data_IF_771829416345
#
_entry.id   IF_771829416345
#
_cell.length_a   1.000
_cell.length_b   1.000
_cell.length_c   1.000
_cell.angle_alpha   90.00
_cell.angle_beta   90.00
_cell.angle_gamma   90.00
#
_symmetry.space_group_name_H-M   'P 1'
#
loop_
_entity.id
_entity.type
_entity.pdbx_description
1 polymer ?
#
# COMPACT_ATOMS: atom_id res chain seq x y z
N UNK A 1 3.18 20.58 8.35
CA UNK A 1 3.87 20.29 9.15
C UNK A 1 3.60 20.43 10.50
N UNK A 2 1.99 21.03 10.72
CA UNK A 2 1.38 20.59 12.31
C UNK A 2 0.84 19.08 12.29
N UNK A 3 0.78 18.77 10.99
CA UNK A 3 0.05 17.02 10.95
C UNK A 3 0.95 15.94 11.46
N UNK A 4 2.52 16.54 10.63
CA UNK A 4 3.73 15.62 11.18
C UNK A 4 4.46 15.90 12.77
N UNK A 5 3.80 16.83 13.10
CA UNK A 5 4.22 17.55 14.70
C UNK A 5 3.02 16.38 15.49
N UNK A 6 1.70 16.16 15.31
CA UNK A 6 0.90 15.20 15.84
C UNK A 6 1.64 14.07 15.98
N UNK A 7 1.74 13.38 14.51
CA UNK A 7 2.30 12.21 14.53
C UNK A 7 3.69 12.05 15.35
N UNK A 8 4.73 13.07 15.23
CA UNK A 8 5.53 12.72 16.32
C UNK A 8 5.68 12.63 17.57
N UNK A 9 4.68 13.60 17.97
CA UNK A 9 4.38 13.41 19.44
C UNK A 9 3.11 12.35 19.98
N UNK A 10 2.61 11.70 18.95
CA UNK A 10 2.37 9.84 18.98
C UNK A 10 3.19 9.41 19.31
N UNK A 11 4.14 9.16 18.33
CA UNK A 11 5.63 8.49 18.68
C UNK A 11 6.20 8.30 19.94
N UNK A 12 6.43 9.83 20.58
CA UNK A 12 7.00 9.91 21.72
C UNK A 12 6.03 9.46 22.68
N UNK A 13 4.69 9.36 22.18
CA UNK A 13 3.81 9.07 23.87
C UNK A 13 3.34 7.86 23.60
N UNK A 14 3.47 6.85 22.54
CA UNK A 14 3.46 5.70 22.65
C UNK A 14 3.30 4.55 24.15
N UNK A 15 5.02 4.52 23.97
CA UNK A 15 5.52 3.87 25.40
C UNK A 15 4.63 4.41 26.52
N UNK A 16 4.26 5.44 26.94
CA UNK A 16 3.15 5.69 28.29
C UNK A 16 1.94 5.33 27.44
N UNK A 17 1.78 5.52 27.00
CA UNK A 17 -0.06 5.20 26.57
C UNK A 17 -0.06 3.44 26.53
N UNK A 18 1.22 2.95 26.11
CA UNK A 18 0.87 1.59 26.28
C UNK A 18 0.85 1.04 27.38
N UNK A 19 1.60 1.44 28.36
CA UNK A 19 2.25 1.48 29.36
C UNK A 19 1.08 1.27 30.65
N UNK A 20 -0.08 2.35 29.98
CA UNK A 20 -1.10 2.40 31.02
C UNK A 20 -2.43 1.85 30.38
N UNK A 21 -2.96 1.69 29.21
CA UNK A 21 -3.94 0.92 28.34
C UNK A 21 -3.40 -0.01 28.07
N UNK A 22 -2.17 -0.63 27.95
CA UNK A 22 -1.97 -1.97 27.00
C UNK A 22 -2.40 -2.37 25.37
N UNK A 23 -3.30 -2.74 25.22
CA UNK A 23 -3.55 -3.22 23.62
C UNK A 23 -4.76 -2.15 23.46
N UNK A 24 -5.57 -1.63 24.52
CA UNK A 24 -6.44 -0.45 24.62
C UNK A 24 -5.45 0.76 23.87
N UNK A 25 -4.77 0.75 24.14
CA UNK A 25 -3.73 1.97 23.46
C UNK A 25 -4.03 2.38 21.64
N UNK A 26 -4.72 1.18 21.14
CA UNK A 26 -4.95 1.59 20.08
C UNK A 26 -6.51 2.69 19.48
N UNK A 27 -7.20 2.51 20.55
CA UNK A 27 -7.95 3.67 20.67
C UNK A 27 -8.00 5.28 20.59
N UNK A 28 -6.61 5.59 22.06
CA UNK A 28 -6.18 6.25 21.58
C UNK A 28 -5.40 7.30 20.61
N UNK A 29 -4.57 6.17 19.82
CA UNK A 29 -3.53 6.09 19.37
C UNK A 29 -4.31 6.46 17.46
N UNK A 30 -5.59 5.84 17.73
CA UNK A 30 -6.75 5.73 16.17
C UNK A 30 -7.16 7.54 16.56
N UNK A 31 -7.67 7.95 17.72
CA UNK A 31 -8.14 8.91 18.04
C UNK A 31 -7.06 10.37 17.38
N UNK A 32 -5.75 9.92 18.05
CA UNK A 32 -4.58 10.69 17.70
C UNK A 32 -4.50 10.96 15.87
N UNK A 33 -4.82 9.69 14.96
CA UNK A 33 -4.55 9.89 13.71
C UNK A 33 -5.74 10.55 12.86
N UNK A 34 -6.98 10.56 13.56
CA UNK A 34 -8.27 11.23 13.61
C UNK A 34 -8.15 12.85 13.87
N UNK A 35 -7.12 13.00 15.13
CA UNK A 35 -6.98 14.17 15.05
C UNK A 35 -5.96 15.24 14.04
N UNK A 36 -5.02 14.29 13.47
CA UNK A 36 -3.80 14.29 12.59
C UNK A 36 -4.65 14.16 11.23
N UNK A 37 -5.70 14.12 11.03
CA UNK A 37 -6.53 14.32 9.69
C UNK A 37 -7.21 15.06 9.66
N UNK A 38 -7.90 15.75 10.59
CA UNK A 38 -8.28 17.09 11.26
C UNK A 38 -7.24 18.28 10.84
N UNK A 39 -6.11 18.24 11.13
CA UNK A 39 -5.10 18.96 11.30
C UNK A 39 -4.85 19.07 9.76
N UNK A 40 -5.18 18.36 8.66
CA UNK A 40 -4.47 18.05 7.95
C UNK A 40 -5.57 18.59 6.11
N UNK A 41 -6.92 19.44 7.37
CA UNK A 41 -7.99 19.51 6.51
C UNK A 41 -7.47 20.48 5.22
N UNK A 42 -6.87 21.88 5.97
CA UNK A 42 -6.48 22.62 4.91
C UNK A 42 -5.39 22.65 4.53
N UNK A 43 -4.84 21.68 4.42
CA UNK A 43 -3.79 21.37 2.75
C UNK A 43 -4.37 20.28 1.98
N UNK A 44 -5.57 19.65 2.22
CA UNK A 44 -6.15 19.53 1.45
C UNK A 44 -7.18 20.08 0.98
N UNK A 45 -7.94 21.39 1.70
CA UNK A 45 -8.54 22.47 0.32
C UNK A 45 -7.25 23.37 -0.03
N UNK A 46 -6.46 23.35 0.29
CA UNK A 46 -5.23 24.33 -0.32
C UNK A 46 -4.90 23.73 -1.89
N UNK A 47 -4.99 22.33 -2.00
CA UNK A 47 -4.56 21.53 -2.78
C UNK A 47 -5.61 21.56 -4.23
N UNK A 48 -7.29 21.44 -3.53
CA UNK A 48 -8.03 21.71 -4.59
C UNK A 48 -8.30 23.00 -4.98
N UNK A 49 -8.14 23.85 -4.24
CA UNK A 49 -7.72 25.20 -4.83
C UNK A 49 -6.63 25.22 -5.88
N UNK A 50 -5.80 23.94 -6.06
CA UNK A 50 -4.72 24.78 -7.11
C UNK A 50 -3.19 25.40 -6.44
N UNK A 51 -3.38 25.77 -4.77
CA UNK A 51 -2.26 26.37 -4.33
C UNK A 51 -1.87 25.57 -3.20
N UNK A 52 -1.28 24.77 -3.40
CA UNK A 52 -0.53 23.39 -2.71
C UNK A 52 0.52 24.32 -0.91
N UNK A 53 0.15 23.87 -0.43
CA UNK A 53 0.79 24.41 1.19
C UNK A 53 2.49 23.85 1.32
N UNK A 54 3.16 24.98 1.50
CA UNK A 54 4.53 24.42 1.26
C UNK A 54 5.13 25.27 2.47
N UNK A 55 6.14 24.36 2.93
CA UNK A 55 7.27 24.66 4.25
C UNK A 55 8.60 24.45 4.18
N UNK A 56 9.29 25.37 4.24
CA UNK A 56 10.81 24.59 4.70
C UNK A 56 11.72 25.14 5.77
N UNK A 57 12.34 24.51 6.20
CA UNK A 57 13.45 25.72 6.89
C UNK A 57 14.59 24.73 6.56
N UNK A 58 16.32 25.76 6.93
CA UNK A 58 17.55 24.99 6.56
C UNK A 58 17.98 23.74 7.34
N UNK A 59 17.92 22.90 6.93
CA UNK A 59 18.66 21.74 7.98
C UNK A 59 20.45 21.60 7.78
N UNK A 60 20.51 21.55 6.96
CA UNK A 60 22.24 21.34 6.96
C UNK A 60 22.57 22.55 5.87
N UNK A 61 23.10 23.65 5.84
CA UNK A 61 23.56 24.30 5.23
C UNK A 61 24.84 24.35 4.64
N UNK A 62 25.46 23.26 4.64
CA UNK A 62 27.12 23.15 4.39
C UNK A 62 27.15 21.91 4.01
N UNK A 63 25.61 20.78 3.90
CA UNK A 63 25.60 19.68 2.98
C UNK A 63 25.09 20.11 2.14
N UNK A 64 25.82 20.24 0.92
CA UNK A 64 24.90 20.32 -0.52
C UNK A 64 25.77 20.75 -1.65
N UNK A 65 25.32 20.75 -3.05
CA UNK A 65 26.16 21.75 -4.06
C UNK A 65 26.16 23.36 -3.42
N UNK A 66 27.12 23.74 -4.17
CA UNK A 66 27.93 25.26 -3.81
C UNK A 66 27.09 26.24 -3.81
N UNK A 67 26.09 26.72 -2.70
CA UNK A 67 25.13 27.30 -3.06
C UNK A 67 23.80 26.90 -2.84
N UNK A 68 23.31 25.92 -2.55
CA UNK A 68 22.20 24.83 -2.34
C UNK A 68 22.54 24.19 -0.91
N UNK A 69 22.08 24.38 0.39
CA UNK A 69 21.81 23.92 1.52
C UNK A 69 20.87 23.21 1.06
N UNK A 70 20.60 21.87 2.23
CA UNK A 70 19.68 20.64 1.85
C UNK A 70 18.68 21.36 3.11
N UNK A 71 17.25 21.84 2.98
CA UNK A 71 16.34 21.75 3.17
C UNK A 71 15.41 20.91 3.44
N UNK A 72 14.47 20.66 5.47
CA UNK A 72 13.60 20.04 5.17
C UNK A 72 12.21 20.88 4.46
N UNK A 73 12.06 20.39 3.48
CA UNK A 73 11.06 21.10 2.83
C UNK A 73 10.19 20.13 2.57
N UNK A 74 8.41 20.51 2.39
CA UNK A 74 7.36 19.87 2.92
C UNK A 74 6.21 20.43 1.65
N UNK A 75 5.60 19.67 0.68
CA UNK A 75 4.75 20.42 0.11
C UNK A 75 3.46 19.26 -0.27
N UNK A 76 2.40 20.23 0.47
CA UNK A 76 1.14 19.04 0.23
C UNK A 76 0.27 19.54 -1.26
N UNK A 77 0.70 18.72 -2.17
CA UNK A 77 0.10 18.78 -3.41
C UNK A 77 -0.68 17.54 -3.67
N UNK A 78 -1.63 17.70 -4.81
CA UNK A 78 -2.83 16.78 -5.10
C UNK A 78 -2.28 15.30 -4.47
N UNK A 79 -0.95 14.88 -5.32
CA UNK A 79 -0.56 13.30 -5.07
C UNK A 79 -0.56 13.11 -3.07
N UNK A 80 0.28 14.10 -3.21
CA UNK A 80 1.19 13.77 -1.58
C UNK A 80 -0.64 13.87 -0.78
N UNK A 81 -1.42 14.92 -0.83
CA UNK A 81 -2.62 14.65 -0.41
C UNK A 81 -3.57 13.43 -0.17
N UNK A 82 -3.53 12.69 -1.56
CA UNK A 82 -4.11 11.49 -1.79
C UNK A 82 -3.45 10.69 -0.81
N UNK A 83 -2.64 10.38 -0.96
CA UNK A 83 -1.06 9.09 -0.04
C UNK A 83 -1.16 9.77 1.44
N UNK A 84 -1.77 10.68 1.83
CA UNK A 84 -1.23 10.66 3.40
C UNK A 84 -2.65 10.65 3.95
N UNK A 85 -3.80 10.92 3.25
CA UNK A 85 -5.20 10.21 3.55
C UNK A 85 -5.33 9.00 3.84
N UNK A 86 -5.02 8.26 2.94
CA UNK A 86 -5.06 6.55 2.58
C UNK A 86 -4.33 6.52 3.98
N UNK A 87 -2.76 6.49 4.36
CA UNK A 87 -2.01 6.47 5.15
C UNK A 87 -3.04 6.53 6.85
N UNK A 88 -3.46 8.22 6.74
CA UNK A 88 -4.11 8.45 8.05
C UNK A 88 -5.38 8.01 8.65
N UNK A 89 -6.30 7.71 7.68
CA UNK A 89 -7.64 7.07 7.45
C UNK A 89 -7.67 5.61 7.85
N UNK A 90 -7.04 4.87 6.79
CA UNK A 90 -6.47 3.26 7.10
C UNK A 90 -5.92 3.51 8.31
N UNK A 91 -4.83 4.07 8.37
CA UNK A 91 -4.25 3.74 9.87
C UNK A 91 -4.91 3.50 10.86
N UNK A 92 -6.13 4.91 11.52
CA UNK A 92 -6.97 5.33 12.24
C UNK A 92 -8.05 3.42 12.39
N UNK A 93 -8.69 2.99 11.26
CA UNK A 93 -9.03 2.40 11.37
C UNK A 93 -8.66 0.80 11.58
N UNK A 94 -7.02 0.76 11.18
CA UNK A 94 -6.77 -0.61 11.75
C UNK A 94 -6.11 -0.48 13.31
N UNK A 95 -5.88 0.73 13.91
CA UNK A 95 -5.11 0.60 15.13
C UNK A 95 -6.54 0.59 15.71
N UNK A 96 -7.76 0.77 15.85
CA UNK A 96 -9.10 0.64 16.21
C UNK A 96 -9.33 -0.67 16.39
N UNK A 97 -9.18 -1.33 15.10
CA UNK A 97 -9.09 -3.09 14.70
C UNK A 97 -8.45 -3.76 15.88
N UNK A 98 -6.83 -3.13 15.55
CA UNK A 98 -5.81 -4.03 16.50
C UNK A 98 -6.76 -4.03 18.22
N UNK A 99 -7.28 -3.50 18.77
CA UNK A 99 -7.85 -3.95 19.90
C UNK A 99 -8.69 -4.79 19.90
N UNK A 100 -9.77 -5.59 18.88
CA UNK A 100 -10.19 -6.65 19.21
C UNK A 100 -8.74 -8.02 18.58
N UNK A 101 -7.99 -7.62 18.01
CA UNK A 101 -6.95 -8.48 17.22
C UNK A 101 -6.15 -8.79 18.37
N UNK A 102 -5.64 -8.07 19.09
CA UNK A 102 -4.08 -8.24 19.53
C UNK A 102 -4.62 -9.21 20.96
N UNK A 103 -3.60 -9.68 21.54
CA UNK A 103 -3.63 -10.25 23.34
C UNK A 103 -3.57 -9.29 23.90
N UNK A 104 -4.17 -9.35 25.18
CA UNK A 104 -4.20 -8.64 26.04
C UNK A 104 -2.32 -8.71 26.58
N UNK A 105 -2.16 -7.62 26.94
CA UNK A 105 -0.93 -6.57 27.30
C UNK A 105 -0.19 -5.83 26.66
N UNK A 106 0.78 -5.36 27.26
CA UNK A 106 1.88 -4.69 27.01
C UNK A 106 1.92 -4.57 25.29
N UNK A 107 1.29 -4.17 24.52
CA UNK A 107 2.06 -4.27 22.91
C UNK A 107 2.96 -2.93 22.61
N UNK A 108 3.80 -2.48 23.30
CA UNK A 108 4.50 -1.78 22.76
C UNK A 108 5.20 -1.91 21.55
N UNK A 109 6.14 -2.52 20.95
CA UNK A 109 6.70 -2.59 19.54
C UNK A 109 5.80 -2.29 18.59
N UNK A 110 4.52 -3.09 19.10
CA UNK A 110 3.51 -2.87 17.45
C UNK A 110 3.25 -1.60 17.27
N UNK A 111 2.71 -1.09 18.35
CA UNK A 111 2.13 0.24 17.87
C UNK A 111 3.14 1.63 18.02
N UNK A 112 4.26 1.17 18.32
CA UNK A 112 5.77 2.18 18.41
C UNK A 112 5.67 2.05 16.97
N UNK A 113 6.16 0.97 16.40
CA UNK A 113 6.48 0.55 15.09
C UNK A 113 5.18 1.38 14.19
N UNK A 114 4.14 0.60 14.24
CA UNK A 114 3.05 1.57 13.84
C UNK A 114 3.09 2.95 13.32
N UNK A 115 3.15 3.96 14.28
CA UNK A 115 3.00 4.96 14.57
C UNK A 115 4.59 5.57 14.12
N UNK A 116 5.21 4.88 13.82
CA UNK A 116 6.95 5.50 13.84
C UNK A 116 6.78 5.70 12.19
N UNK A 117 6.37 3.91 11.72
CA UNK A 117 6.02 3.85 10.08
C UNK A 117 5.17 4.90 9.42
N UNK A 118 4.08 5.22 10.11
CA UNK A 118 3.16 6.19 9.36
C UNK A 118 3.69 7.39 9.11
N UNK A 119 3.95 8.25 10.38
CA UNK A 119 5.03 9.50 10.37
C UNK A 119 6.36 9.09 9.26
N UNK A 120 7.18 8.12 8.72
CA UNK A 120 7.96 7.80 7.67
C UNK A 120 7.27 8.01 6.35
N UNK A 121 5.93 7.67 6.09
CA UNK A 121 4.79 6.80 5.49
C UNK A 121 4.49 8.56 4.64
N UNK A 122 4.45 9.23 5.87
CA UNK A 122 3.70 10.64 5.83
C UNK A 122 4.75 12.08 5.79
N UNK A 123 6.31 11.89 5.91
CA UNK A 123 7.07 12.03 5.66
C UNK A 123 7.81 12.22 3.98
N UNK A 124 7.76 11.20 3.70
CA UNK A 124 7.70 10.14 2.71
C UNK A 124 6.80 10.88 1.46
N UNK A 125 5.68 11.27 1.52
CA UNK A 125 5.01 11.41 0.59
C UNK A 125 4.60 13.07 0.73
N UNK A 126 4.72 13.52 1.28
CA UNK A 126 5.10 15.03 1.74
C UNK A 126 6.18 15.66 1.53
N UNK A 127 6.92 15.54 1.36
CA UNK A 127 8.55 15.67 1.34
C UNK A 127 8.89 16.55 0.08
N UNK A 128 9.21 17.49 -0.05
CA UNK A 128 9.88 18.11 -1.45
C UNK A 128 11.40 18.75 -1.48
N UNK A 129 11.99 17.32 -0.97
CA UNK A 129 13.44 17.29 -1.15
C UNK A 129 14.00 15.74 -1.12
N UNK A 130 14.66 15.39 -2.50
CA UNK A 130 15.23 14.53 -2.06
C UNK A 130 15.86 13.36 -1.18
N UNK A 131 16.64 14.51 -0.79
CA UNK A 131 17.64 13.44 0.54
C UNK A 131 16.51 12.94 1.78
N UNK A 132 15.57 13.99 1.85
CA UNK A 132 14.19 13.82 3.13
C UNK A 132 13.80 12.51 2.39
N UNK A 133 12.98 12.27 1.04
CA UNK A 133 12.50 11.68 0.53
C UNK A 133 13.25 10.05 0.71
N UNK A 134 14.62 9.87 0.05
CA UNK A 134 15.50 8.82 0.95
C UNK A 134 15.16 8.45 2.09
N UNK A 135 15.61 9.35 3.31
CA UNK A 135 15.90 8.97 4.09
C UNK A 135 14.42 8.11 4.75
N UNK A 136 13.34 8.82 4.56
CA UNK A 136 12.10 8.58 5.00
C UNK A 136 11.64 7.25 4.04
N UNK A 137 12.35 6.84 3.10
CA UNK A 137 11.82 6.00 2.33
C UNK A 137 12.58 4.43 3.22
N UNK A 138 13.86 4.78 3.37
CA UNK A 138 14.53 3.58 4.03
C UNK A 138 14.08 3.57 5.53
N UNK A 139 13.51 4.77 6.14
CA UNK A 139 12.70 4.64 7.68
C UNK A 139 11.64 3.66 7.19
N UNK A 140 10.81 3.81 6.64
CA UNK A 140 9.86 2.72 6.09
C UNK A 140 9.75 1.64 5.82
N UNK A 141 11.06 1.28 4.77
CA UNK A 141 11.81 0.21 4.72
C UNK A 141 11.83 -0.46 6.35
N UNK A 142 13.25 -0.02 7.11
CA UNK A 142 13.48 -0.33 8.77
C UNK A 142 12.10 -1.33 9.51
N UNK A 143 11.01 0.08 9.65
CA UNK A 143 9.94 -0.40 10.38
C UNK A 143 9.23 -1.55 9.49
N UNK A 144 9.17 -1.43 8.29
CA UNK A 144 8.59 -2.59 8.25
C UNK A 144 9.03 -4.36 8.14
N UNK A 145 10.56 -4.18 7.74
CA UNK A 145 11.42 -5.22 8.57
C UNK A 145 11.04 -5.82 10.33
N UNK A 146 11.02 -4.59 11.12
CA UNK A 146 10.74 -5.01 12.44
C UNK A 146 9.08 -5.31 12.63
N UNK A 147 8.54 -4.59 12.12
CA UNK A 147 7.16 -5.07 12.27
C UNK A 147 6.88 -6.57 11.64
N UNK A 148 7.56 -6.71 10.78
CA UNK A 148 7.20 -8.74 10.54
C UNK A 148 8.09 -9.18 11.29
N UNK A 149 9.06 -9.13 11.45
CA UNK A 149 10.19 -10.16 12.61
C UNK A 149 9.68 -9.97 13.97
N UNK A 150 9.46 -9.12 14.32
CA UNK A 150 8.45 -9.33 15.38
C UNK A 150 7.22 -10.22 15.79
N UNK A 151 7.06 -11.04 14.90
CA UNK A 151 5.93 -11.93 14.99
C UNK A 151 6.85 -13.19 14.95
N UNK A 152 7.93 -13.27 15.60
CA UNK A 152 8.62 -14.43 16.13
C UNK A 152 9.76 -15.15 15.33
N UNK A 153 10.18 -16.24 15.52
CA UNK A 153 11.38 -16.77 15.00
C UNK A 153 11.17 -17.32 13.46
N UNK A 154 10.11 -17.76 13.46
CA UNK A 154 9.15 -18.39 11.75
C UNK A 154 9.24 -16.89 11.13
N UNK A 155 8.94 -15.75 11.10
CA UNK A 155 9.13 -14.50 10.52
C UNK A 155 10.22 -13.76 10.30
N UNK A 156 11.43 -14.08 10.71
CA UNK A 156 12.87 -13.80 10.69
C UNK A 156 13.29 -14.16 9.46
N UNK A 157 13.40 -15.28 8.52
CA UNK A 157 13.72 -15.32 7.00
C UNK A 157 12.76 -14.50 6.08
N UNK A 158 11.55 -14.72 6.72
CA UNK A 158 10.78 -13.51 5.41
C UNK A 158 11.52 -12.11 5.60
N UNK A 159 11.08 -11.67 7.26
CA UNK A 159 12.06 -10.13 7.27
C UNK A 159 13.28 -9.96 6.75
N UNK A 160 13.75 -10.77 6.74
CA UNK A 160 15.55 -10.71 6.13
C UNK A 160 15.02 -10.53 4.42
N UNK A 161 14.77 -10.83 4.13
CA UNK A 161 14.16 -11.12 2.78
C UNK A 161 13.74 -9.72 2.32
N UNK A 162 12.36 -9.65 3.01
CA UNK A 162 11.89 -7.99 3.06
C UNK A 162 12.85 -6.57 3.01
N UNK A 163 13.96 -7.07 4.36
CA UNK A 163 14.47 -6.15 4.18
C UNK A 163 15.66 -5.82 3.02
N UNK A 164 16.17 -6.94 2.88
CA UNK A 164 17.12 -7.09 1.27
C UNK A 164 16.91 -6.51 0.12
N UNK A 165 15.59 -6.93 -0.01
CA UNK A 165 15.16 -6.58 -1.28
C UNK A 165 14.54 -4.96 -1.68
N UNK A 166 13.78 -4.65 -0.62
CA UNK A 166 13.82 -3.13 -0.09
C UNK A 166 14.94 -2.24 -0.20
N UNK A 167 16.08 -2.87 0.57
CA UNK A 167 17.31 -2.07 0.69
C UNK A 167 17.81 -1.83 -0.62
N UNK A 168 17.89 -3.36 -1.53
CA UNK A 168 18.68 -2.86 -3.20
C UNK A 168 17.77 -2.02 -3.40
N UNK A 169 16.14 -1.79 -3.48
CA UNK A 169 15.59 -0.55 -3.91
C UNK A 169 16.15 0.75 -3.70
N UNK A 170 16.38 0.43 -2.32
CA UNK A 170 16.99 2.19 -1.55
C UNK A 170 18.32 2.34 -2.14
N UNK A 171 19.45 1.82 -2.60
CA UNK A 171 20.89 1.98 -2.86
C UNK A 171 20.37 2.88 -4.36
N UNK A 172 19.26 1.60 -5.66
CA UNK A 172 19.18 2.26 -6.85
C UNK A 172 18.41 3.68 -6.98
N UNK A 173 17.81 3.73 -5.63
CA UNK A 173 16.71 4.95 -5.51
C UNK A 173 18.02 6.38 -5.05
N UNK A 174 18.82 6.15 -3.91
CA UNK A 174 20.31 6.82 -3.95
C UNK A 174 20.98 7.35 -5.27
N UNK A 175 20.94 6.07 -6.16
CA UNK A 175 21.95 6.59 -6.58
C UNK A 175 21.20 7.34 -7.92
N UNK A 176 20.08 7.03 -8.06
CA UNK A 176 19.24 8.10 -9.24
C UNK A 176 18.95 9.66 -8.66
N UNK A 177 18.81 9.83 -7.46
CA UNK A 177 18.62 10.73 -6.32
C UNK A 177 20.39 11.58 -6.66
N UNK A 178 21.34 11.00 -6.54
CA UNK A 178 22.51 11.82 -7.09
C UNK A 178 22.50 11.94 -8.35
N UNK A 179 22.24 11.21 -9.08
CA UNK A 179 21.94 11.60 -10.60
C UNK A 179 21.32 12.57 -11.20
N UNK A 180 20.08 12.89 -10.81
CA UNK A 180 19.37 13.43 -10.46
C UNK A 180 19.60 15.38 -10.06
N UNK A 181 20.60 15.33 -8.92
CA UNK A 181 20.99 16.59 -8.57
C UNK A 181 21.88 16.77 -9.06
N UNK A 182 22.67 16.33 -9.91
CA UNK A 182 24.29 16.68 -10.68
C UNK A 182 23.50 16.81 -11.94
N UNK A 183 22.40 16.76 -12.68
CA UNK A 183 21.92 16.45 -13.45
C UNK A 183 20.89 18.03 -13.48
N UNK A 184 20.38 18.28 -12.53
CA UNK A 184 19.78 19.38 -12.15
C UNK A 184 19.88 20.78 -11.20
N UNK A 185 20.68 20.38 -10.71
CA UNK A 185 21.36 20.96 -9.82
C UNK A 185 20.69 22.00 -8.23
N UNK A 186 19.45 20.58 -8.44
CA UNK A 186 18.62 21.23 -7.47
C UNK A 186 18.09 19.78 -5.99
N UNK A 187 18.01 19.78 -4.82
CA UNK A 187 17.52 18.84 -3.99
C UNK A 187 15.80 19.16 -4.22
N UNK A 188 15.63 20.00 -4.13
CA UNK A 188 14.21 20.29 -4.33
C UNK A 188 13.31 19.09 -5.62
N UNK A 189 12.60 18.44 -5.24
CA UNK A 189 11.49 17.73 -6.23
C UNK A 189 11.01 18.29 -6.92
N UNK A 190 9.85 19.30 -6.48
CA UNK A 190 9.64 19.91 -7.47
C UNK A 190 10.00 20.50 -8.47
N UNK A 191 11.23 21.63 -8.11
CA UNK A 191 12.25 21.82 -9.31
C UNK A 191 13.08 21.09 -9.82
N UNK A 192 13.34 20.12 -9.44
CA UNK A 192 14.09 18.83 -10.07
C UNK A 192 13.10 18.15 -11.25
N UNK A 193 12.07 18.06 -10.96
CA UNK A 193 11.13 17.19 -12.44
C UNK A 193 10.60 18.71 -13.25
N UNK A 194 10.24 19.86 -13.33
CA UNK A 194 10.41 20.84 -13.87
C UNK A 194 11.34 21.14 -14.60
N UNK A 195 12.52 20.73 -14.42
CA UNK A 195 13.98 21.55 -14.69
C UNK A 195 14.70 21.62 -16.25
N UNK A 196 14.45 22.62 -16.84
CA UNK A 196 15.07 22.37 -18.03
C UNK A 196 16.53 21.93 -18.56
N UNK A 197 17.22 21.37 -17.53
CA UNK A 197 18.41 20.91 -17.81
C UNK A 197 18.13 19.21 -18.12
N UNK A 198 16.99 18.67 -18.46
CA UNK A 198 16.46 17.35 -18.86
C UNK A 198 16.91 17.51 -20.82
N UNK A 199 16.26 18.96 -20.93
CA UNK A 199 16.71 18.23 -22.55
C UNK A 199 17.92 18.81 -22.32
N UNK A 200 18.71 19.18 -21.80
CA UNK A 200 20.82 19.18 -22.56
C UNK A 200 21.37 17.95 -21.57
N UNK A 201 20.56 16.95 -20.94
CA UNK A 201 21.12 15.87 -20.68
C UNK A 201 20.79 14.99 -21.58
N UNK A 202 22.07 13.75 -21.70
CA UNK A 202 22.02 13.34 -22.84
C UNK A 202 20.99 12.03 -23.13
N UNK A 203 20.21 11.62 -24.13
CA UNK A 203 19.23 10.38 -23.90
C UNK A 203 19.51 9.31 -22.95
N UNK A 204 20.63 8.78 -22.80
CA UNK A 204 20.91 7.47 -22.07
C UNK A 204 21.03 7.70 -20.27
N UNK A 205 21.81 8.98 -20.17
CA UNK A 205 21.52 9.45 -18.56
C UNK A 205 19.97 9.33 -18.31
N UNK A 206 19.23 10.17 -18.88
CA UNK A 206 17.85 10.37 -18.46
C UNK A 206 17.42 8.91 -18.68
N UNK A 207 17.64 8.35 -19.54
CA UNK A 207 16.92 6.75 -19.55
C UNK A 207 17.94 6.18 -18.39
N UNK A 208 18.58 6.08 -18.00
CA UNK A 208 19.17 5.37 -16.86
C UNK A 208 18.73 5.79 -15.37
N UNK A 209 18.47 6.76 -15.54
CA UNK A 209 17.71 7.47 -14.30
C UNK A 209 16.52 7.34 -14.12
N UNK A 210 15.77 6.96 -15.40
CA UNK A 210 14.22 7.09 -15.11
C UNK A 210 14.17 5.59 -14.39
N UNK A 211 14.98 4.61 -14.95
CA UNK A 211 15.27 2.97 -14.96
C UNK A 211 15.70 2.93 -13.61
N UNK A 212 16.33 3.46 -13.07
CA UNK A 212 16.58 3.12 -11.68
C UNK A 212 15.81 3.43 -10.87
N UNK A 213 15.03 4.75 -11.13
CA UNK A 213 13.94 5.22 -10.55
C UNK A 213 12.79 4.18 -10.59
N UNK A 214 12.12 3.82 -11.50
CA UNK A 214 11.82 2.71 -11.90
C UNK A 214 12.30 1.56 -11.05
N UNK A 215 13.00 1.09 -10.65
CA UNK A 215 13.46 -0.33 -10.32
C UNK A 215 13.66 -0.11 -8.96
N UNK A 216 13.79 0.65 -7.93
CA UNK A 216 13.68 1.39 -6.90
C UNK A 216 11.86 0.85 -6.33
N UNK A 217 11.14 2.02 -7.28
CA UNK A 217 9.61 1.95 -6.85
C UNK A 217 9.41 0.18 -7.48
N UNK A 218 9.59 -0.50 -8.42
CA UNK A 218 9.22 -2.24 -8.76
C UNK A 218 9.57 -2.55 -7.48
N UNK A 219 11.01 -2.69 -6.45
CA UNK A 219 11.09 -3.35 -5.10
C UNK A 219 10.36 -3.46 -4.12
N UNK A 220 9.64 -1.86 -3.79
CA UNK A 220 8.77 -1.76 -2.60
C UNK A 220 7.26 -2.19 -3.30
N UNK A 221 6.93 -1.18 -4.42
CA UNK A 221 5.56 -1.71 -4.98
C UNK A 221 5.64 -3.36 -5.33
N UNK A 222 6.82 -4.24 -4.87
CA UNK A 222 6.41 -6.06 -5.21
C UNK A 222 6.30 -6.07 -6.53
N UNK A 223 6.75 -5.22 -7.89
CA UNK A 223 6.50 -5.29 -8.85
C UNK A 223 7.19 -7.05 -9.31
N UNK A 224 7.08 -7.71 -10.55
CA UNK A 224 8.20 -8.68 -10.76
C UNK A 224 9.19 -7.80 -11.39
N UNK A 225 10.68 -8.42 -10.97
CA UNK A 225 11.35 -9.99 -10.51
C UNK A 225 10.67 -9.56 -9.02
N UNK A 226 10.94 -8.73 -8.23
CA UNK A 226 10.87 -8.46 -7.09
C UNK A 226 9.20 -8.69 -6.00
N UNK A 227 8.60 -9.25 -6.32
CA UNK A 227 7.60 -9.61 -5.95
C UNK A 227 7.74 -10.23 -4.68
N UNK A 228 8.68 -11.42 -4.27
CA UNK A 228 8.51 -12.67 -3.63
C UNK A 228 8.28 -12.52 -2.24
N UNK A 229 9.31 -11.21 -1.42
CA UNK A 229 9.04 -10.66 -0.51
C UNK A 229 7.32 -10.45 0.30
N UNK A 230 6.44 -9.97 -0.31
CA UNK A 230 5.26 -9.74 -0.37
C UNK A 230 4.61 -10.76 0.39
N UNK A 231 4.48 -11.94 -0.33
CA UNK A 231 3.90 -13.22 0.37
C UNK A 231 4.63 -13.71 1.41
N UNK A 232 5.77 -13.16 1.73
CA UNK A 232 6.26 -14.02 2.70
C UNK A 232 6.34 -12.95 4.40
N UNK A 233 5.95 -11.61 3.80
CA UNK A 233 5.32 -10.91 4.42
C UNK A 233 4.36 -10.89 5.64
N UNK A 234 3.73 -12.00 4.98
CA UNK A 234 1.92 -12.81 5.93
C UNK A 234 2.63 -13.33 6.72
N UNK A 235 3.71 -13.53 7.29
CA UNK A 235 4.16 -14.06 8.69
C UNK A 235 3.82 -13.36 9.78
N UNK A 236 3.40 -11.53 9.35
CA UNK A 236 3.67 -10.93 10.03
C UNK A 236 1.77 -10.46 10.71
N UNK A 237 1.40 -9.94 11.67
CA UNK A 237 -0.35 -9.87 12.39
C UNK A 237 -0.87 -9.07 11.47
N UNK A 238 -2.26 -9.32 11.35
CA UNK A 238 -3.04 -9.57 10.41
C UNK A 238 -3.04 -7.98 10.43
N UNK A 239 -3.28 -6.84 11.21
CA UNK A 239 -3.46 -5.57 11.35
C UNK A 239 -2.19 -4.99 10.57
N UNK A 240 -0.90 -5.74 10.47
CA UNK A 240 0.90 -5.28 10.14
C UNK A 240 -0.07 -5.44 8.78
N UNK A 241 -0.17 -6.29 8.20
CA UNK A 241 -0.52 -6.73 6.78
C UNK A 241 -1.42 -6.01 6.29
N UNK A 242 -2.75 -5.64 6.66
CA UNK A 242 -3.74 -4.54 6.46
C UNK A 242 -3.19 -3.46 5.67
N UNK A 243 -2.50 -2.72 6.98
CA UNK A 243 -1.78 -1.81 6.90
C UNK A 243 -0.67 -1.52 6.00
N UNK A 244 0.33 -2.40 5.99
CA UNK A 244 1.44 -2.05 5.44
C UNK A 244 1.17 -2.69 3.75
N UNK A 245 0.13 -3.84 3.44
CA UNK A 245 0.17 -4.05 2.09
C UNK A 245 -1.03 -3.24 1.67
N UNK A 246 -1.93 -2.98 1.90
CA UNK A 246 -3.01 -2.52 1.37
C UNK A 246 -2.87 -0.70 1.34
N UNK A 247 -2.59 0.06 2.50
CA UNK A 247 -2.74 1.31 2.83
C UNK A 247 -1.28 2.29 2.12
N UNK A 248 -0.01 1.57 2.76
CA UNK A 248 1.10 2.34 2.68
C UNK A 248 2.67 1.53 2.12
N UNK A 249 3.29 0.49 2.70
CA UNK A 249 4.41 0.30 1.92
C UNK A 249 4.71 -0.14 0.66
N UNK A 250 3.90 -0.86 0.07
CA UNK A 250 3.54 -0.88 -1.38
C UNK A 250 3.22 0.35 -2.71
N UNK A 251 2.65 0.98 -1.82
CA UNK A 251 2.25 2.65 -2.08
C UNK A 251 2.95 3.75 -2.26
N UNK A 252 4.45 3.38 -1.43
CA UNK A 252 5.37 4.09 -1.39
C UNK A 252 5.87 3.77 -2.85
N UNK A 253 6.10 2.73 -3.20
CA UNK A 253 6.74 2.58 -4.95
C UNK A 253 5.65 3.50 -6.06
N UNK A 254 4.73 2.95 -5.90
CA UNK A 254 3.34 3.73 -6.71
C UNK A 254 3.57 5.07 -6.63
N UNK A 255 3.50 5.44 -5.10
CA UNK A 255 4.11 7.28 -5.30
C UNK A 255 5.31 7.68 -5.90
N UNK A 256 5.90 6.79 -6.07
CA UNK A 256 7.62 7.56 -6.90
C UNK A 256 7.00 7.05 -7.50
N UNK A 257 6.88 6.40 -8.48
CA UNK A 257 5.99 6.37 -9.96
C UNK A 257 5.69 7.63 -10.31
N UNK A 258 4.35 7.94 -9.61
CA UNK A 258 3.50 8.92 -9.71
C UNK A 258 3.95 10.40 -9.59
N UNK A 259 5.13 10.33 -8.81
CA UNK A 259 5.71 11.42 -8.04
C UNK A 259 6.57 12.21 -10.01
N UNK A 260 7.53 10.80 -9.96
CA UNK A 260 8.58 11.13 -11.08
C UNK A 260 8.27 10.89 -12.59
N UNK A 261 6.61 10.51 -13.14
CA UNK A 261 6.22 10.71 -13.95
C UNK A 261 6.34 11.56 -15.18
N UNK A 262 6.02 13.14 -14.27
CA UNK A 262 6.14 14.44 -15.13
C UNK A 262 8.03 14.69 -15.46
N UNK A 263 8.65 14.12 -14.77
CA UNK A 263 10.14 14.16 -15.70
C UNK A 263 10.70 13.04 -16.76
N UNK A 264 9.56 11.54 -16.38
CA UNK A 264 9.74 10.60 -17.03
C UNK A 264 8.78 9.74 -18.44
N UNK A 265 7.85 10.16 -18.51
CA UNK A 265 6.35 10.23 -18.95
C UNK A 265 6.75 10.08 -20.60
N UNK A 266 7.57 10.94 -21.39
CA UNK A 266 7.82 10.57 -22.45
C UNK A 266 9.43 10.11 -22.98
N UNK A 267 9.63 8.76 -21.71
CA UNK A 267 11.25 8.12 -22.05
C UNK A 267 10.99 6.81 -22.36
N UNK A 268 11.12 6.59 -23.39
CA UNK A 268 10.92 4.87 -24.01
C UNK A 268 11.19 3.93 -23.30
N UNK A 269 11.91 3.90 -22.44
CA UNK A 269 12.53 2.96 -21.60
C UNK A 269 11.39 2.74 -20.69
N UNK A 270 11.23 4.27 -19.58
CA UNK A 270 10.34 4.45 -18.65
C UNK A 270 8.87 3.55 -18.62
N UNK A 271 8.42 3.83 -20.23
CA UNK A 271 7.08 3.65 -20.44
C UNK A 271 7.44 1.64 -20.83
N UNK A 272 8.16 1.41 -21.11
CA UNK A 272 8.54 -0.13 -21.63
C UNK A 272 8.20 -0.96 -20.47
N UNK A 273 9.22 -0.12 -19.63
CA UNK A 273 9.49 -1.36 -18.71
C UNK A 273 8.40 -0.95 -17.84
N UNK A 274 7.55 -0.24 -17.70
CA UNK A 274 6.82 0.03 -16.20
C UNK A 274 5.38 -0.78 -16.94
N UNK A 275 4.86 -0.93 -18.12
CA UNK A 275 3.72 -1.27 -18.92
C UNK A 275 4.16 -2.74 -18.78
N UNK A 276 5.72 -3.70 -19.65
CA UNK A 276 5.82 -4.57 -19.59
C UNK A 276 5.71 -5.56 -18.49
N UNK A 277 6.64 -4.57 -17.34
CA UNK A 277 6.60 -5.30 -15.84
C UNK A 277 5.67 -5.18 -14.98
N UNK A 278 3.97 -4.12 -15.24
CA UNK A 278 3.31 -4.11 -14.95
C UNK A 278 2.04 -4.96 -14.97
N UNK A 279 2.06 -5.39 -16.34
CA UNK A 279 1.04 -6.23 -17.18
C UNK A 279 1.59 -7.66 -16.94
N UNK A 280 3.05 -7.89 -16.27
CA UNK A 280 3.55 -9.30 -16.38
C UNK A 280 3.30 -9.44 -14.82
N UNK A 281 3.44 -8.58 -14.19
CA UNK A 281 2.85 -8.50 -12.22
C UNK A 281 1.96 -9.00 -12.08
N UNK A 282 0.58 -9.10 -12.95
CA UNK A 282 -0.68 -8.62 -12.75
C UNK A 282 -0.80 -10.06 -13.21
N UNK A 283 -0.76 -10.74 -14.39
CA UNK A 283 -0.70 -12.02 -14.46
C UNK A 283 -0.66 -13.15 -13.70
N UNK A 284 1.27 -13.13 -13.24
CA UNK A 284 1.80 -13.78 -12.48
C UNK A 284 1.04 -13.57 -11.18
N UNK A 285 0.77 -12.37 -10.66
CA UNK A 285 0.06 -12.14 -9.04
C UNK A 285 -1.03 -12.81 -8.97
N UNK A 286 -2.03 -12.60 -10.15
CA UNK A 286 -3.82 -13.74 -10.38
C UNK A 286 -3.31 -14.86 -10.56
N UNK A 287 -2.24 -15.55 -10.96
CA UNK A 287 -2.49 -16.68 -11.04
C UNK A 287 -1.52 -17.53 -9.62
N UNK A 288 -0.41 -16.64 -9.09
CA UNK A 288 -0.44 -17.41 -7.94
C UNK A 288 -1.52 -17.13 -6.96
N UNK A 289 -2.28 -16.17 -6.64
CA UNK A 289 -3.28 -15.98 -5.81
C UNK A 289 -4.12 -17.17 -5.97
N UNK A 290 -4.38 -17.63 -6.82
CA UNK A 290 -5.43 -19.30 -7.41
C UNK A 290 -4.53 -20.63 -7.08
N UNK A 291 -3.48 -20.33 -6.85
CA UNK A 291 -2.87 -21.39 -6.17
C UNK A 291 -2.50 -21.83 -4.58
N UNK A 292 -3.15 -20.74 -4.19
CA UNK A 292 -2.43 -20.42 -2.77
C UNK A 292 -4.14 -20.99 -1.82
N UNK A 293 -3.27 -22.09 -0.78
CA UNK A 293 -3.92 -22.67 -0.04
C UNK A 293 -4.26 -21.68 0.93
N UNK A 294 -3.50 -20.74 1.58
CA UNK A 294 -3.63 -19.55 2.67
C UNK A 294 -3.96 -18.59 2.21
N UNK A 295 -5.52 -18.18 2.74
CA UNK A 295 -6.11 -17.15 2.16
C UNK A 295 -5.33 -15.81 2.73
N UNK A 296 -4.72 -15.77 3.83
CA UNK A 296 -3.62 -14.36 3.71
C UNK A 296 -3.02 -14.49 2.56
N UNK A 297 -2.17 -15.47 2.20
CA UNK A 297 -0.83 -14.99 1.08
C UNK A 297 -1.99 -15.37 -0.51
N UNK A 298 -3.22 -15.73 -0.13
CA UNK A 298 -4.04 -15.28 -1.95
C UNK A 298 -4.15 -13.88 -1.74
N UNK A 299 -4.70 -12.99 -0.56
CA UNK A 299 -4.58 -11.46 -0.89
C UNK A 299 -3.47 -10.80 -0.86
N UNK A 300 -2.51 -11.41 -0.03
CA UNK A 300 -0.74 -10.48 -0.80
C UNK A 300 -0.97 -11.04 -2.43
N UNK A 301 -0.75 -12.00 -3.03
CA UNK A 301 -0.70 -12.11 -4.56
C UNK A 301 -1.63 -11.33 -5.05
N UNK A 302 -2.77 -11.31 -4.95
CA UNK A 302 -3.62 -10.32 -5.08
C UNK A 302 -3.68 -9.04 -5.46
N UNK A 303 -2.60 -8.69 -4.21
CA UNK A 303 -1.84 -7.42 -3.79
C UNK A 303 -0.97 -6.95 -5.45
N UNK A 304 -0.32 -8.26 -5.16
CA UNK A 304 0.56 -8.12 -6.43
C UNK A 304 0.05 -7.98 -7.65
N UNK A 305 -0.93 -8.72 -8.03
CA UNK A 305 -1.96 -8.45 -9.45
C UNK A 305 -2.18 -6.81 -9.74
N UNK A 306 -2.60 -6.48 -8.33
CA UNK A 306 -3.71 -5.15 -8.76
C UNK A 306 -2.13 -4.32 -8.71
N UNK A 307 -0.90 -3.88 -7.80
CA UNK A 307 0.04 -3.07 -7.80
C UNK A 307 0.37 -2.87 -9.27
N UNK A 308 0.35 -4.52 -9.92
CA UNK A 308 0.81 -4.54 -11.59
C UNK A 308 0.18 -3.76 -12.31
N UNK A 309 -1.25 -4.04 -12.21
CA UNK A 309 -2.47 -3.23 -13.21
C UNK A 309 -1.96 -1.77 -13.16
N UNK A 310 -1.63 -0.90 -11.87
CA UNK A 310 -1.65 0.61 -11.51
C UNK A 310 -0.42 0.85 -12.15
N UNK A 311 0.94 0.10 -11.79
CA UNK A 311 2.18 0.33 -12.41
C UNK A 311 2.41 0.32 -13.71
N UNK A 312 1.09 -0.53 -15.03
CA UNK A 312 1.22 -0.79 -15.95
C UNK A 312 0.30 0.79 -16.36
N UNK A 313 -0.54 1.14 -15.64
CA UNK A 313 -1.59 2.37 -16.21
C UNK A 313 -0.31 3.76 -15.70
N UNK A 314 0.52 3.61 -15.03
CA UNK A 314 1.58 4.69 -14.97
C UNK A 314 2.60 4.87 -15.73
N UNK A 315 3.14 3.34 -16.31
CA UNK A 315 3.73 3.42 -17.11
C UNK A 315 3.24 3.97 -18.53
N UNK A 316 1.94 4.50 -19.08
CA UNK A 316 1.55 4.99 -20.28
C UNK A 316 1.60 6.67 -20.43
N UNK A 317 1.65 7.18 -19.26
CA UNK A 317 1.94 8.51 -19.09
C UNK A 317 1.28 9.44 -19.36
N UNK A 318 0.12 9.20 -20.06
CA UNK A 318 -0.52 10.31 -20.12
C UNK A 318 -1.69 10.71 -18.89
N UNK A 319 -2.12 11.70 -18.88
CA UNK A 319 -2.89 12.14 -17.57
C UNK A 319 -3.91 11.47 -17.14
N UNK A 320 -4.61 10.73 -18.50
CA UNK A 320 -6.19 10.23 -18.00
C UNK A 320 -5.48 8.60 -17.75
N UNK A 321 -4.33 8.39 -18.14
CA UNK A 321 -3.84 6.76 -17.10
C UNK A 321 -3.22 7.17 -15.94
N UNK A 322 -2.79 8.24 -15.29
CA UNK A 322 -2.06 8.41 -14.14
C UNK A 322 -3.60 9.35 -13.25
N UNK A 323 -4.57 9.44 -13.64
CA UNK A 323 -5.47 10.12 -13.03
C UNK A 323 -6.17 8.63 -12.59
N UNK A 324 -6.26 7.84 -13.61
CA UNK A 324 -6.75 6.35 -13.94
C UNK A 324 -6.14 5.52 -12.71
N UNK A 325 -4.73 5.56 -12.80
CA UNK A 325 -4.11 4.77 -11.52
C UNK A 325 -4.39 5.57 -10.27
N UNK A 326 -3.80 6.59 -9.58
CA UNK A 326 -4.52 7.19 -8.67
C UNK A 326 -6.04 6.39 -8.08
N UNK A 327 -6.63 6.91 -9.15
CA UNK A 327 -8.47 6.43 -8.26
C UNK A 327 -8.28 4.50 -8.30
N UNK A 328 -7.58 3.95 -9.32
CA UNK A 328 -7.06 2.42 -8.64
C UNK A 328 -6.41 2.12 -7.46
N UNK A 329 -5.36 3.11 -7.13
CA UNK A 329 -4.94 3.56 -5.57
C UNK A 329 -5.36 3.59 -4.74
N UNK A 330 -6.43 4.58 -4.57
CA UNK A 330 -7.40 4.42 -3.48
C UNK A 330 -8.65 3.19 -3.25
N UNK A 331 -9.11 2.95 -4.77
CA UNK A 331 -10.28 1.98 -4.33
C UNK A 331 -9.24 0.98 -4.01
N UNK A 332 -8.34 0.50 -4.45
CA UNK A 332 -7.58 -0.50 -3.67
C UNK A 332 -6.98 -0.44 -2.20
N UNK A 333 -6.66 0.52 -1.82
CA UNK A 333 -6.59 0.87 -0.68
C UNK A 333 -8.13 0.60 0.56
N UNK A 334 -8.74 0.95 0.45
CA UNK A 334 -10.31 0.48 0.95
C UNK A 334 -10.60 -0.33 0.31
N UNK A 335 -10.82 -1.54 -0.49
CA UNK A 335 -11.16 -2.95 -0.67
C UNK A 335 -10.04 -3.77 0.03
N UNK A 336 -8.51 -3.71 0.01
CA UNK A 336 -7.78 -4.10 0.28
C UNK A 336 -7.75 -4.39 1.77
N UNK A 337 -7.40 -3.06 2.58
CA UNK A 337 -7.54 -3.22 3.96
C UNK A 337 -8.59 -3.75 4.78
N UNK A 338 -9.66 -3.59 4.13
CA UNK A 338 -11.22 -4.40 4.68
C UNK A 338 -11.01 -5.54 4.64
N UNK A 339 -10.03 -6.25 2.75
CA UNK A 339 -10.44 -7.68 3.13
C UNK A 339 -9.53 -8.43 4.08
N UNK A 340 -8.15 -7.45 4.05
CA UNK A 340 -7.46 -8.39 4.97
C UNK A 340 -8.12 -8.48 6.40
N UNK A 341 -8.60 -7.07 6.55
CA UNK A 341 -8.78 -7.41 8.50
C UNK A 341 -10.24 -8.44 8.52
N UNK A 342 -10.63 -8.65 7.38
CA UNK A 342 -11.78 -9.65 7.01
C UNK A 342 -10.75 -10.99 7.35
N UNK A 343 -9.70 -11.23 6.45
CA UNK A 343 -8.74 -12.48 6.61
C UNK A 343 -8.93 -12.43 8.32
N UNK A 344 -8.48 -11.63 9.10
CA UNK A 344 -8.23 -12.22 10.55
C UNK A 344 -9.69 -12.50 11.32
N UNK A 345 -10.62 -11.52 10.70
CA UNK A 345 -12.12 -11.85 11.16
C UNK A 345 -11.88 -13.77 11.19
N UNK A 346 -11.76 -14.13 9.96
CA UNK A 346 -12.35 -15.30 9.43
C UNK A 346 -11.21 -16.50 10.41
N UNK A 347 -9.71 -15.68 10.54
CA UNK A 347 -8.83 -16.50 10.99
C UNK A 347 -8.98 -16.82 12.96
N UNK A 348 -9.63 -15.98 13.35
CA UNK A 348 -10.00 -15.63 14.81
C UNK A 348 -11.48 -16.86 15.12
N UNK A 349 -12.45 -17.13 13.79
CA UNK A 349 -13.76 -17.24 13.88
C UNK A 349 -13.61 -19.17 14.05
N UNK A 350 -12.34 -19.66 12.54
CA UNK A 350 -12.44 -20.52 12.11
C UNK A 350 -10.69 -21.00 12.51
N UNK A 351 -10.23 -20.59 13.35
CA UNK A 351 -9.12 -21.05 13.90
C UNK A 351 -8.18 -21.18 13.18
N UNK A 352 -8.45 -21.33 11.21
CA UNK A 352 -7.37 -22.15 10.35
C UNK A 352 -7.58 -20.32 9.23
N UNK A 353 -6.79 -20.80 8.54
CA UNK A 353 -6.38 -20.02 7.36
C UNK A 353 -6.45 -20.53 5.88
N UNK A 354 -6.38 -22.09 6.10
CA UNK A 354 -6.46 -23.07 4.73
C UNK A 354 -7.74 -23.77 3.95
N UNK A 355 -7.68 -22.20 3.17
CA UNK A 355 -8.97 -23.08 2.08
C UNK A 355 -9.22 -24.83 2.29
N UNK A 356 -10.07 -24.84 2.28
CA UNK A 356 -10.82 -26.77 2.67
C UNK A 356 -10.43 -27.01 3.81
N UNK A 357 -10.06 -26.17 4.75
CA UNK A 357 -10.16 -26.34 6.32
C UNK A 357 -10.42 -25.86 6.89
N UNK A 358 -10.88 -24.77 6.46
CA UNK A 358 -11.90 -23.51 6.73
C UNK A 358 -14.00 -24.18 7.17
N UNK A 359 -14.48 -24.35 8.09
CA UNK A 359 -15.58 -25.04 7.81
C UNK A 359 -16.26 -23.55 7.41
N UNK A 360 -17.75 -24.53 7.02
CA UNK A 360 -18.70 -23.51 6.30
C UNK A 360 -19.46 -22.17 7.80
N UNK A 361 -18.64 -21.20 7.05
CA UNK A 361 -18.77 -19.98 8.06
C UNK A 361 -19.94 -19.01 7.45
N UNK A 362 -20.67 -19.28 6.22
CA UNK A 362 -22.06 -18.37 6.04
C UNK A 362 -23.01 -18.90 7.26
N UNK A 363 -23.01 -19.55 7.67
CA UNK A 363 -24.35 -19.83 9.09
C UNK A 363 -23.83 -19.06 10.32
N UNK A 364 -22.55 -19.13 10.41
CA UNK A 364 -21.85 -18.94 12.00
C UNK A 364 -21.40 -17.32 11.51
N UNK A 365 -21.02 -16.83 10.77
CA UNK A 365 -20.23 -15.90 10.71
C UNK A 365 -21.05 -14.71 9.56
N UNK A 366 -22.44 -14.61 9.52
CA UNK A 366 -23.12 -13.85 8.03
C UNK A 366 -22.79 -12.34 7.83
N UNK A 367 -22.32 -11.65 8.61
CA UNK A 367 -22.26 -10.46 8.76
C UNK A 367 -20.83 -10.57 7.95
N UNK A 368 -20.14 -11.22 8.31
CA UNK A 368 -18.60 -11.55 8.10
C UNK A 368 -18.34 -11.84 6.17
N UNK A 369 -18.95 -12.56 6.23
CA UNK A 369 -19.97 -13.44 4.66
C UNK A 369 -20.86 -12.36 3.76
N UNK A 370 -21.05 -11.19 4.30
CA UNK A 370 -21.55 -9.89 3.46
C UNK A 370 -20.46 -8.85 3.06
N UNK A 371 -20.02 -8.58 4.18
CA UNK A 371 -18.73 -8.33 3.85
C UNK A 371 -17.69 -8.31 3.20
N UNK A 372 -17.47 -9.16 3.33
CA UNK A 372 -16.27 -9.99 2.44
C UNK A 372 -16.81 -10.45 0.74
N UNK A 373 -18.20 -10.89 0.59
CA UNK A 373 -18.72 -10.28 -0.44
C UNK A 373 -18.30 -9.03 -1.03
N UNK A 374 -19.13 -8.29 -0.32
CA UNK A 374 -18.64 -6.78 -1.24
C UNK A 374 -17.37 -6.20 -1.35
N UNK A 375 -16.55 -6.29 -0.37
CA UNK A 375 -15.03 -6.21 -0.70
C UNK A 375 -14.69 -6.71 -1.87
N UNK A 376 -15.02 -8.28 -1.97
CA UNK A 376 -14.52 -9.03 -2.87
C UNK A 376 -15.00 -8.69 -4.21
N UNK A 377 -16.40 -8.15 -4.45
CA UNK A 377 -16.81 -7.98 -5.70
C UNK A 377 -16.48 -6.49 -5.90
N UNK A 378 -16.48 -5.41 -5.05
CA UNK A 378 -15.63 -4.17 -5.78
C UNK A 378 -13.93 -4.61 -5.81
N UNK A 379 -13.05 -5.41 -5.26
CA UNK A 379 -11.83 -5.95 -6.12
C UNK A 379 -12.19 -6.56 -6.82
N UNK A 380 -13.32 -7.24 -7.81
CA UNK A 380 -13.51 -7.75 -8.64
C UNK A 380 -13.69 -7.18 -10.01
N UNK A 381 -14.21 -5.91 -9.03
CA UNK A 381 -14.70 -5.06 -10.61
C UNK A 381 -16.50 -4.75 -11.11
N UNK A 382 -16.96 -5.50 -9.89
CA UNK A 382 -18.45 -5.59 -10.27
C UNK A 382 -19.11 -3.81 -10.25
N UNK A 383 -19.90 -3.87 -11.38
CA UNK A 383 -21.08 -2.25 -11.14
C UNK A 383 -21.76 -2.44 -9.77
N UNK A 384 -21.63 -1.78 -8.91
CA UNK A 384 -21.75 -0.08 -9.32
C UNK A 384 -20.39 0.40 -8.78
N UNK A 385 -19.90 -0.34 -7.93
CA UNK A 385 -18.60 -0.32 -6.65
C UNK A 385 -17.53 0.52 -7.58
N UNK A 386 -16.79 1.42 -6.43
CA UNK A 386 -15.86 1.78 -7.16
C UNK A 386 -14.79 1.20 -7.71
N UNK A 387 -14.41 -0.05 -7.59
CA UNK A 387 -13.48 -0.82 -8.25
C UNK A 387 -13.53 -1.40 -9.20
N UNK A 388 -15.41 -1.12 -10.23
CA UNK A 388 -15.46 -1.43 -10.99
C UNK A 388 -14.89 0.02 -12.06
N UNK A 389 -15.44 1.18 -11.67
CA UNK A 389 -15.16 2.45 -11.90
C UNK A 389 -13.39 2.76 -12.37
N UNK A 390 -12.79 2.35 -11.39
CA UNK A 390 -11.33 2.37 -11.20
C UNK A 390 -10.86 1.84 -12.29
N UNK A 391 -11.26 0.31 -12.48
CA UNK A 391 -10.52 -0.73 -13.37
C UNK A 391 -11.21 -0.45 -15.11
N UNK A 392 -11.99 0.23 -14.93
CA UNK A 392 -12.97 0.84 -16.44
C UNK A 392 -11.61 1.79 -16.81
N UNK A 393 -11.73 2.77 -15.83
CA UNK A 393 -10.95 3.75 -15.99
C UNK A 393 -9.10 3.21 -16.44
N UNK A 394 -8.91 2.66 -15.62
CA UNK A 394 -7.80 1.82 -15.89
C UNK A 394 -7.35 1.07 -17.56
N UNK A 395 -8.23 0.78 -17.64
CA UNK A 395 -8.58 0.12 -19.27
C UNK A 395 -8.57 1.02 -20.23
N UNK A 396 -9.72 2.07 -19.97
CA UNK A 396 -9.11 3.21 -20.88
C UNK A 396 -7.98 3.73 -21.30
N UNK A 397 -6.82 4.23 -20.33
CA UNK A 397 -6.39 5.06 -20.11
C UNK A 397 -4.78 3.52 -20.51
N UNK A 398 -5.16 1.97 -21.06
CA UNK A 398 -4.53 1.22 -21.42
C UNK A 398 -4.63 1.31 -22.50
N UNK A 399 -5.95 1.92 -23.49
CA UNK A 399 -5.32 2.18 -24.71
C UNK A 399 -4.85 3.44 -25.50
N UNK A 400 -4.14 4.56 -24.64
CA UNK A 400 -3.28 5.28 -25.02
C UNK A 400 -1.85 4.68 -24.69
N UNK A 401 -2.20 3.42 -24.32
CA UNK A 401 -0.45 3.20 -24.02
C UNK A 401 0.68 3.56 -25.30
N UNK A 402 2.09 3.97 -25.50
CA UNK A 402 2.60 4.42 -26.75
C UNK A 402 3.29 3.45 -27.38
N UNK A 403 3.09 4.00 -28.92
CA UNK A 403 4.05 2.47 -29.50
C UNK A 403 3.06 2.76 -30.85
N UNK A 404 3.37 1.93 -31.29
CA UNK A 404 2.49 1.42 -32.79
C UNK A 404 1.04 1.30 -32.78
N UNK A 405 -0.06 1.50 -33.60
CA UNK A 405 -1.16 1.93 -33.06
C UNK A 405 -1.98 0.35 -32.59
N UNK A 406 -1.33 -0.64 -32.45
CA UNK A 406 -2.04 -1.99 -31.81
C UNK A 406 -1.54 -1.91 -30.45
N UNK A 407 -0.21 -1.72 -29.93
CA UNK A 407 0.45 -1.48 -28.22
C UNK A 407 -0.94 -1.17 -27.54
N UNK A 408 -1.70 -0.28 -27.26
CA UNK A 408 -2.94 0.39 -26.38
C UNK A 408 -3.81 -1.16 -26.62
N UNK A 409 -4.06 -1.54 -27.63
CA UNK A 409 -5.28 -2.85 -27.93
C UNK A 409 -4.27 -3.74 -27.04
N UNK A 410 -3.15 -3.67 -27.18
CA UNK A 410 -2.09 -4.89 -26.52
C UNK A 410 -2.13 -5.03 -24.99
N UNK A 411 -2.44 -3.91 -24.63
CA UNK A 411 -2.20 -3.56 -23.44
C UNK A 411 -3.50 -3.93 -22.57
N UNK A 412 -4.81 -3.14 -23.56
CA UNK A 412 -5.93 -3.76 -22.81
C UNK A 412 -5.90 -5.34 -22.65
N UNK A 413 -5.66 -5.93 -23.89
CA UNK A 413 -6.26 -7.33 -24.09
C UNK A 413 -5.76 -7.60 -22.48
N UNK A 414 -4.44 -7.94 -22.29
CA UNK A 414 -3.52 -8.52 -21.63
C UNK A 414 -3.88 -8.17 -20.37
N UNK A 415 -4.59 -6.68 -19.89
CA UNK A 415 -4.85 -5.86 -18.72
C UNK A 415 -6.32 -6.91 -18.66
N UNK A 416 -7.37 -6.64 -19.39
CA UNK A 416 -8.34 -7.52 -19.11
C UNK A 416 -8.07 -9.26 -18.75
N UNK A 417 -7.15 -9.74 -19.81
CA UNK A 417 -7.04 -11.13 -18.91
C UNK A 417 -6.45 -11.38 -18.06
N UNK A 418 -5.60 -10.95 -17.73
CA UNK A 418 -5.32 -10.57 -16.35
C UNK A 418 -6.08 -10.47 -15.27
N UNK A 419 -7.56 -9.50 -15.34
CA UNK A 419 -8.53 -9.15 -14.81
C UNK A 419 -9.59 -10.37 -14.52
N UNK A 420 -9.46 -11.00 -15.55
CA UNK A 420 -10.40 -12.69 -15.22
C UNK A 420 -9.92 -13.49 -14.10
N UNK A 421 -8.61 -13.45 -13.86
CA UNK A 421 -7.95 -13.90 -12.81
C UNK A 421 -8.36 -13.30 -11.60
N UNK A 422 -8.46 -12.06 -11.12
CA UNK A 422 -8.76 -11.13 -10.45
C UNK A 422 -10.38 -11.85 -9.88
N UNK A 423 -11.48 -11.79 -10.68
CA UNK A 423 -12.54 -12.67 -10.59
C UNK A 423 -12.44 -13.74 -9.87
N UNK A 424 -11.78 -14.65 -10.48
CA UNK A 424 -11.16 -15.93 -10.43
C UNK A 424 -11.19 -16.03 -8.55
N UNK A 425 -9.92 -15.45 -8.19
CA UNK A 425 -9.75 -15.63 -7.29
C UNK A 425 -10.42 -14.74 -6.24
N UNK A 426 -11.22 -14.10 -6.21
CA UNK A 426 -12.36 -13.20 -5.41
C UNK A 426 -13.17 -14.57 -5.49
N UNK A 427 -13.94 -15.21 -6.25
CA UNK A 427 -14.83 -16.27 -6.27
C UNK A 427 -14.31 -17.57 -5.40
N UNK A 428 -12.50 -17.59 -5.75
CA UNK A 428 -12.01 -19.13 -4.31
C UNK A 428 -12.27 -18.03 -2.91
N UNK A 429 -11.50 -17.43 -2.88
CA UNK A 429 -11.54 -16.12 -1.39
C UNK A 429 -13.45 -16.47 -0.39
N UNK A 430 -14.09 -16.21 -1.56
CA UNK A 430 -15.73 -16.20 -0.86
C UNK A 430 -15.90 -17.48 -0.65
N UNK A 431 -15.70 -18.37 -1.80
CA UNK A 431 -16.66 -19.74 -1.51
C UNK A 431 -15.59 -20.84 -0.62
N UNK A 432 -14.50 -20.08 -0.65
CA UNK A 432 -13.51 -21.10 -0.07
C UNK A 432 -13.61 -21.01 1.43
N UNK A 433 -13.92 -19.46 1.59
CA UNK A 433 -13.52 -19.10 3.07
C UNK A 433 -15.36 -19.93 3.64
N UNK A 434 -16.32 -19.45 3.09
CA UNK A 434 -17.50 -19.66 3.71
C UNK A 434 -18.75 -20.58 3.46
N UNK A 435 -18.44 -21.51 2.24
CA UNK A 435 -19.18 -22.49 1.32
C UNK A 435 -18.72 -23.50 1.32
N UNK A 436 -17.53 -24.02 0.83
CA UNK A 436 -16.66 -24.95 -0.02
C UNK A 436 -15.99 -26.18 1.14
N UNK A 437 -16.09 -25.51 2.63
CA UNK A 437 -14.91 -26.49 4.06
C UNK A 437 -16.53 -27.26 4.69
N UNK A 438 -15.96 -27.99 5.44
CA UNK A 438 -16.45 -29.06 6.36
C UNK A 438 -18.10 -28.30 6.85
N UNK A 439 -18.87 -29.10 7.16
CA UNK A 439 -20.05 -28.23 8.32
C UNK A 439 -19.67 -27.80 9.65
N UNK A 440 -20.00 -26.91 10.08
CA UNK A 440 -19.41 -26.43 10.98
C UNK A 440 -20.01 -27.02 12.08
N UNK A 441 -19.36 -27.57 12.81
CA UNK A 441 -20.20 -27.95 14.06
C UNK A 441 -21.13 -27.16 15.13
N UNK A 442 -22.32 -27.64 15.09
CA UNK A 442 -23.57 -27.57 15.78
C UNK A 442 -23.23 -27.28 17.28
N UNK A 443 -23.96 -26.64 18.06
CA UNK A 443 -24.02 -25.81 19.51
C UNK A 443 -23.56 -27.04 20.18
N UNK A 444 -24.72 -28.58 19.74
CA UNK A 444 -24.25 -29.64 20.74
C UNK A 444 -22.97 -30.64 20.14
N UNK A 445 -22.36 -30.15 19.38
CA UNK A 445 -20.99 -31.36 19.26
C UNK A 445 -20.11 -29.96 19.83
N UNK A 446 -20.10 -28.92 20.03
CA UNK A 446 -18.99 -27.61 21.04
C UNK A 446 -18.80 -28.30 22.56
N UNK A 447 -19.64 -29.48 22.82
CA UNK A 447 -19.49 -29.74 23.99
C UNK A 447 -18.38 -30.89 24.18
N UNK A 448 -19.15 -31.71 23.22
CA UNK A 448 -17.86 -33.33 22.92
C UNK A 448 -16.60 -32.99 22.70
N UNK A 449 -16.11 -31.80 22.22
CA UNK A 449 -14.43 -31.59 21.76
C UNK A 449 -14.10 -31.58 20.85
N UNK A 450 -15.17 -31.09 19.76
CA UNK A 450 -14.78 -30.96 18.13
C UNK A 450 -14.21 -29.19 18.08
N UNK A 451 -13.53 -28.93 17.16
CA UNK A 451 -12.78 -27.92 16.80
C UNK A 451 -13.86 -26.53 16.77
N UNK A 452 -13.64 -26.44 17.77
CA UNK A 452 -14.68 -24.91 18.39
C UNK A 452 -14.68 -23.91 17.51
N UNK A 453 -15.65 -23.53 16.46
CA UNK A 453 -15.41 -21.39 15.98
C UNK A 453 -15.83 -20.75 17.11
N UNK A 454 -15.27 -19.47 16.92
CA UNK A 454 -15.31 -18.40 18.03
C UNK A 454 -16.44 -17.97 17.37
N UNK A 455 -17.01 -16.85 18.60
CA UNK A 455 -17.89 -15.78 18.07
C UNK A 455 -17.35 -15.02 17.11
N UNK A 456 -17.86 -14.30 16.30
CA UNK A 456 -17.34 -12.68 15.37
C UNK A 456 -17.44 -11.75 16.57
N UNK A 457 -16.17 -11.05 16.72
CA UNK A 457 -15.54 -9.82 17.22
C UNK A 457 -16.38 -8.62 16.83
N UNK A 458 -17.41 -7.68 17.57
CA UNK A 458 -17.68 -6.81 16.77
C UNK A 458 -16.92 -5.60 16.46
N UNK A 459 -15.99 -5.43 17.09
CA UNK A 459 -14.89 -4.80 17.16
C UNK A 459 -14.06 -4.97 16.05
N UNK A 460 -13.57 -6.41 15.44
CA UNK A 460 -12.75 -6.86 14.18
C UNK A 460 -14.16 -6.74 13.12
N UNK A 461 -14.89 -6.73 13.20
CA UNK A 461 -16.25 -6.62 12.37
C UNK A 461 -16.42 -5.35 11.75
N UNK A 462 -16.78 -4.32 12.53
CA UNK A 462 -16.98 -3.52 12.29
C UNK A 462 -15.79 -2.36 11.50
N UNK A 463 -14.72 -2.32 12.23
CA UNK A 463 -13.59 -1.84 11.55
C UNK A 463 -13.34 -2.04 10.27
N UNK A 464 -13.38 -3.74 10.32
CA UNK A 464 -12.92 -4.83 8.68
C UNK A 464 -14.07 -4.25 7.73
N UNK A 465 -15.30 -3.77 7.92
CA UNK A 465 -16.24 -3.25 6.78
C UNK A 465 -16.06 -1.94 6.45
N UNK A 466 -15.69 -0.60 7.58
CA UNK A 466 -15.21 0.56 7.14
C UNK A 466 -14.72 0.74 5.74
N UNK A 467 -13.65 0.21 5.72
CA UNK A 467 -13.08 0.49 4.61
C UNK A 467 -13.80 -0.12 3.01
N UNK A 468 -14.50 -0.96 3.41
CA UNK A 468 -15.29 -2.06 2.58
C UNK A 468 -16.48 -1.30 2.02
N UNK A 469 -17.07 -0.33 3.14
CA UNK A 469 -18.51 0.19 2.43
C UNK A 469 -17.91 1.62 2.43
N UNK A 470 -16.90 2.02 2.48
CA UNK A 470 -16.38 3.58 1.51
C UNK A 470 -15.89 3.00 -0.05
N UNK A 471 -15.87 1.85 -0.07
CA UNK A 471 -15.40 1.31 -1.64
C UNK A 471 -16.86 1.12 -2.24
N UNK A 472 -17.69 0.87 -1.59
CA UNK A 472 -19.63 1.03 -2.30
C UNK A 472 -19.86 2.39 -3.14
#
# INVERSE_FOLDING_TARGET
>A
VLTLGVLAALVVLVPVVTSLLGRASGWLLAAGYVLATFTFLPAVTAAIDGAPLEWSIPWAPGLGLPGAGVELAFRADGIGVVFTLIALVIGAVVLAYSTGYLEKGRQLSFYWLMTTFTLAMTGLVLTDDLLVLFVCWEATSLASFLLIARSGTAAQSPSMRTLLITFLGGLTLLTAIAGIIVVTGTTRISEALTSPAWEQASPLLVATLAVLVAVSAMTKSAQFPFHSWLPDAMAAATPVSAYLHAAAVVKAGIFLLIRFSPAFADVPAWNALLIVAGLLTTAIGGWFALTQSDIKKLMAYSTVSQLGLITAAIGVGTEMALVAAVLHVIAHALFKSGLFMMVGVIDHVAHTRRVGSIPQLIRVAPASFVVTVLGSASMAGIPPLLGFVSKESVFTGLLEAPGAGWTGWAALVAGAAASVLTFAYCAKLVFGAFVDGPPAAGRDQQQAGGEQTSRENPVMLVFAALPILASI
#
